data_IF_660426572749
#
_entry.id   IF_660426572749
#
_cell.length_a   1.000
_cell.length_b   1.000
_cell.length_c   1.000
_cell.angle_alpha   90.00
_cell.angle_beta   90.00
_cell.angle_gamma   90.00
#
_symmetry.space_group_name_H-M   'P 1'
#
loop_
_entity.id
_entity.type
_entity.pdbx_description
1 polymer ?
#
# COMPACT_ATOMS: atom_id res chain seq x y z
N UNK A 1 41.50 27.83 -14.66
CA UNK A 1 40.35 28.03 -14.93
C UNK A 1 40.40 28.23 -16.55
N UNK A 2 39.36 27.82 -17.40
CA UNK A 2 37.98 28.02 -17.07
C UNK A 2 36.97 26.79 -16.51
N UNK A 3 35.72 27.95 -16.14
CA UNK A 3 34.55 26.92 -15.86
C UNK A 3 33.77 27.13 -16.90
N UNK A 4 32.24 26.66 -16.87
CA UNK A 4 31.26 26.78 -17.75
C UNK A 4 31.05 25.77 -18.76
N UNK A 5 30.14 24.49 -19.30
CA UNK A 5 28.75 24.56 -19.09
C UNK A 5 28.13 22.80 -18.51
N UNK A 6 27.25 22.93 -17.57
CA UNK A 6 26.64 21.49 -17.23
C UNK A 6 25.33 22.01 -16.46
N UNK A 7 24.31 23.23 -16.92
CA UNK A 7 23.46 23.63 -16.66
C UNK A 7 22.28 23.47 -16.95
N UNK A 8 22.37 23.31 -18.29
CA UNK A 8 21.22 23.01 -19.70
C UNK A 8 20.80 21.95 -19.41
N UNK A 9 21.25 20.67 -19.21
CA UNK A 9 21.03 19.81 -19.33
C UNK A 9 19.58 18.77 -18.37
N UNK A 10 19.41 19.80 -16.86
CA UNK A 10 18.54 19.47 -15.65
C UNK A 10 17.30 20.19 -16.04
N UNK A 11 17.36 21.45 -17.33
CA UNK A 11 16.33 22.22 -17.20
C UNK A 11 14.98 21.61 -18.36
N UNK A 12 15.98 20.90 -19.47
CA UNK A 12 15.25 20.21 -20.35
C UNK A 12 14.44 19.19 -20.07
N UNK A 13 15.28 18.38 -18.76
CA UNK A 13 14.80 17.21 -18.20
C UNK A 13 13.23 17.55 -17.30
N UNK A 14 13.30 18.52 -16.82
CA UNK A 14 12.04 18.85 -15.90
C UNK A 14 11.56 20.03 -16.80
N UNK A 15 11.27 20.15 -18.08
CA UNK A 15 9.81 20.74 -19.19
C UNK A 15 9.84 19.79 -19.58
N UNK A 16 9.95 18.61 -19.96
CA UNK A 16 9.87 17.16 -20.54
C UNK A 16 8.62 16.73 -19.49
N UNK A 17 9.48 16.41 -18.29
CA UNK A 17 8.38 15.69 -16.99
C UNK A 17 7.16 16.32 -16.89
N UNK A 18 7.30 18.02 -17.12
CA UNK A 18 6.18 18.98 -16.90
C UNK A 18 5.32 19.07 -18.04
N UNK A 19 5.58 18.51 -18.93
CA UNK A 19 4.46 18.47 -20.58
C UNK A 19 4.09 17.04 -20.05
N UNK A 20 4.64 16.10 -19.92
CA UNK A 20 4.47 14.29 -19.55
C UNK A 20 3.24 14.09 -18.60
N UNK A 21 3.21 14.93 -17.61
CA UNK A 21 1.81 15.23 -16.62
C UNK A 21 1.30 15.95 -16.86
N UNK A 22 1.05 16.76 -18.38
CA UNK A 22 -0.08 17.66 -19.06
C UNK A 22 -0.73 16.88 -20.07
N UNK A 23 -0.27 16.16 -20.51
CA UNK A 23 -0.94 15.11 -21.42
C UNK A 23 -1.46 13.59 -21.24
N UNK A 24 -0.97 13.42 -19.58
CA UNK A 24 -1.45 12.15 -18.71
C UNK A 24 -2.87 13.13 -18.51
N UNK A 25 -3.26 14.12 -18.41
CA UNK A 25 -4.60 14.96 -17.87
C UNK A 25 -5.49 14.81 -18.84
N UNK A 26 -5.02 14.38 -20.20
CA UNK A 26 -6.10 14.68 -21.33
C UNK A 26 -6.23 13.11 -21.63
N UNK A 27 -5.77 11.99 -21.11
CA UNK A 27 -6.41 10.06 -20.99
C UNK A 27 -7.47 9.75 -20.63
N UNK A 28 -8.20 10.86 -19.70
CA UNK A 28 -8.34 9.98 -19.05
C UNK A 28 -9.91 9.84 -18.78
N UNK A 29 -10.84 10.22 -20.33
CA UNK A 29 -12.06 10.52 -20.42
C UNK A 29 -12.33 9.27 -21.33
N UNK A 30 -11.95 8.15 -21.67
CA UNK A 30 -12.72 7.28 -22.30
C UNK A 30 -12.60 5.47 -21.89
N UNK A 31 -13.22 5.29 -20.96
CA UNK A 31 -13.21 3.45 -20.41
C UNK A 31 -14.87 3.51 -20.19
N UNK A 32 -15.87 3.24 -21.32
CA UNK A 32 -17.30 3.11 -20.83
C UNK A 32 -17.42 1.28 -20.62
N UNK A 33 -18.22 0.88 -19.30
CA UNK A 33 -18.01 -0.15 -19.24
C UNK A 33 -19.24 -1.08 -20.09
N UNK A 34 -18.30 -2.46 -20.52
CA UNK A 34 -18.84 -3.45 -21.15
C UNK A 34 -19.30 -4.29 -20.75
N UNK A 35 -20.56 -4.60 -20.13
CA UNK A 35 -21.01 -6.22 -19.61
C UNK A 35 -21.94 -6.87 -20.77
N UNK A 36 -22.22 -7.87 -21.25
CA UNK A 36 -22.51 -8.81 -22.25
C UNK A 36 -23.45 -9.74 -21.96
N UNK A 37 -24.59 -9.52 -22.81
CA UNK A 37 -26.00 -10.12 -22.79
C UNK A 37 -25.82 -11.75 -22.28
N UNK A 38 -26.34 -12.56 -22.40
CA UNK A 38 -26.42 -13.96 -22.73
C UNK A 38 -28.23 -14.32 -23.51
N UNK A 39 -28.60 -14.58 -24.23
CA UNK A 39 -29.78 -14.19 -25.49
C UNK A 39 -30.78 -15.96 -24.87
N UNK A 40 -32.10 -15.77 -24.85
CA UNK A 40 -32.79 -16.45 -25.87
C UNK A 40 -34.48 -15.72 -25.59
N UNK A 41 -34.76 -15.65 -26.89
CA UNK A 41 -36.28 -16.19 -27.57
C UNK A 41 -37.80 -15.53 -26.26
N UNK A 42 -38.42 -14.61 -27.13
CA UNK A 42 -39.66 -15.06 -27.76
C UNK A 42 -39.92 -13.64 -28.55
N UNK A 43 -40.53 -13.37 -29.60
CA UNK A 43 -41.51 -12.61 -30.41
C UNK A 43 -43.15 -12.94 -30.68
N UNK A 44 -44.03 -12.20 -31.55
CA UNK A 44 -43.91 -10.56 -31.46
C UNK A 44 -45.26 -10.60 -30.81
N UNK A 45 -45.65 -8.90 -31.15
CA UNK A 45 -46.61 -8.48 -31.87
C UNK A 45 -46.67 -7.15 -31.64
N UNK A 46 -47.26 -6.50 -32.44
CA UNK A 46 -47.21 -5.25 -33.42
C UNK A 46 -47.18 -3.84 -32.89
N UNK A 47 -46.83 -2.58 -33.13
CA UNK A 47 -46.71 -1.48 -33.79
C UNK A 47 -46.34 -1.16 -34.19
N UNK A 48 -46.23 -0.38 -35.63
CA UNK A 48 -45.09 0.29 -36.30
C UNK A 48 -45.41 2.67 -36.24
N UNK A 49 -44.50 2.94 -36.20
CA UNK A 49 -44.30 4.11 -37.11
C UNK A 49 -43.24 4.48 -37.21
N UNK A 50 -42.49 5.06 -38.67
CA UNK A 50 -41.99 5.87 -39.19
C UNK A 50 -40.53 6.03 -38.93
N UNK A 51 -39.87 5.31 -40.12
CA UNK A 51 -38.38 5.76 -40.94
C UNK A 51 -38.24 7.29 -40.64
N UNK A 52 -37.15 8.04 -40.94
CA UNK A 52 -35.62 7.58 -41.45
C UNK A 52 -35.07 9.03 -41.20
N UNK A 53 -33.77 9.21 -41.14
CA UNK A 53 -32.45 10.00 -41.75
C UNK A 53 -31.70 10.58 -40.63
N UNK A 54 -30.39 10.84 -40.38
CA UNK A 54 -29.56 11.06 -41.55
C UNK A 54 -28.00 10.84 -41.07
N UNK A 55 -27.31 10.58 -41.77
CA UNK A 55 -25.78 10.26 -42.06
C UNK A 55 -25.04 11.43 -41.40
N UNK A 56 -24.37 11.46 -40.30
CA UNK A 56 -23.48 12.85 -39.92
C UNK A 56 -23.11 12.55 -39.06
N UNK A 57 -21.50 12.89 -39.16
CA UNK A 57 -20.53 12.92 -38.48
C UNK A 57 -20.30 13.40 -36.74
N UNK A 58 -20.81 12.25 -36.13
CA UNK A 58 -21.54 12.66 -34.45
C UNK A 58 -19.96 12.78 -33.54
N UNK A 59 -19.82 14.33 -33.67
CA UNK A 59 -19.16 14.87 -32.34
C UNK A 59 -20.08 14.31 -31.14
N UNK A 60 -19.72 13.50 -30.54
CA UNK A 60 -20.07 13.09 -29.19
C UNK A 60 -20.77 14.31 -28.29
N UNK A 61 -21.90 14.00 -28.25
CA UNK A 61 -22.34 15.10 -27.57
C UNK A 61 -22.84 15.52 -25.98
N UNK A 62 -21.84 15.95 -25.42
CA UNK A 62 -21.39 16.86 -24.24
C UNK A 62 -22.40 16.53 -23.20
N UNK A 63 -22.99 15.69 -22.06
CA UNK A 63 -23.80 15.55 -21.83
C UNK A 63 -23.54 16.62 -20.20
N UNK A 64 -24.31 17.62 -20.81
CA UNK A 64 -24.46 18.87 -19.36
C UNK A 64 -25.53 18.46 -18.16
N UNK A 65 -25.40 18.49 -17.01
CA UNK A 65 -26.38 18.02 -15.94
C UNK A 65 -26.76 19.55 -15.72
N UNK A 66 -27.93 19.76 -15.68
CA UNK A 66 -28.33 21.37 -14.69
C UNK A 66 -28.86 20.97 -13.77
N UNK A 67 -28.24 21.99 -12.71
CA UNK A 67 -28.57 22.10 -11.68
C UNK A 67 -27.30 20.52 -10.86
N UNK A 68 -25.95 20.24 -11.63
CA UNK A 68 -24.87 19.65 -10.78
C UNK A 68 -24.41 21.33 -9.96
N UNK A 69 -24.74 20.83 -8.56
CA UNK A 69 -24.24 21.57 -7.69
C UNK A 69 -22.48 20.09 -7.61
N UNK A 70 -21.68 21.02 -7.34
CA UNK A 70 -20.24 20.26 -7.20
C UNK A 70 -20.76 19.56 -6.02
N UNK A 71 -20.03 18.43 -6.18
CA UNK A 71 -19.59 17.18 -4.99
C UNK A 71 -19.46 18.51 -3.60
N UNK A 72 -19.98 18.69 -2.77
CA UNK A 72 -20.01 19.86 -1.73
C UNK A 72 -18.59 19.12 -1.52
N UNK A 73 -17.63 20.01 -1.25
CA UNK A 73 -16.31 19.95 -0.45
C UNK A 73 -16.42 19.09 0.92
N UNK A 74 -15.98 18.11 0.92
CA UNK A 74 -15.88 17.93 2.01
C UNK A 74 -15.66 19.02 3.78
N UNK A 75 -16.36 19.37 4.48
CA UNK A 75 -15.66 20.07 5.46
C UNK A 75 -14.70 19.23 6.12
N UNK A 76 -13.43 20.32 6.12
CA UNK A 76 -12.06 20.34 6.50
C UNK A 76 -12.21 18.80 7.91
N UNK A 77 -13.01 18.97 8.46
CA UNK A 77 -13.45 18.24 10.10
C UNK A 77 -13.56 16.49 9.16
N UNK A 78 -14.42 16.46 8.33
CA UNK A 78 -14.56 14.92 7.39
C UNK A 78 -13.27 14.77 7.46
N UNK A 79 -12.47 15.30 6.59
CA UNK A 79 -10.67 14.42 6.04
C UNK A 79 -10.36 13.75 7.65
N UNK A 80 -10.13 14.80 8.28
CA UNK A 80 -9.71 14.54 9.94
C UNK A 80 -10.48 13.38 10.76
N UNK A 81 -11.82 13.56 10.89
CA UNK A 81 -11.92 12.63 11.35
C UNK A 81 -12.37 11.14 10.93
N UNK A 82 -11.90 11.00 9.41
CA UNK A 82 -11.85 9.80 8.56
C UNK A 82 -10.69 9.29 8.95
N UNK A 83 -9.66 9.98 8.99
CA UNK A 83 -8.61 9.78 9.04
C UNK A 83 -8.01 9.50 10.34
N UNK A 84 -8.82 9.94 11.45
CA UNK A 84 -8.48 9.46 12.84
C UNK A 84 -8.98 8.14 12.79
N UNK A 85 -10.17 7.64 12.33
CA UNK A 85 -10.88 6.23 12.64
C UNK A 85 -9.86 5.03 11.65
N UNK A 86 -9.29 5.36 10.25
CA UNK A 86 -8.20 4.48 10.08
C UNK A 86 -6.96 4.38 10.50
N UNK A 87 -6.87 5.52 11.60
CA UNK A 87 -5.89 5.70 12.55
C UNK A 87 -5.80 4.89 13.42
N UNK A 88 -6.77 4.61 14.36
CA UNK A 88 -7.43 4.07 15.23
C UNK A 88 -7.33 2.66 14.89
N UNK A 89 -7.76 2.22 13.46
CA UNK A 89 -7.85 0.76 13.26
C UNK A 89 -6.41 -0.04 12.97
N UNK A 90 -5.95 0.88 12.46
CA UNK A 90 -4.45 0.65 12.33
C UNK A 90 -3.16 0.64 13.64
N UNK A 91 -3.56 0.88 14.75
CA UNK A 91 -3.00 1.12 16.16
C UNK A 91 -3.36 -0.14 16.43
N UNK A 92 -4.89 -0.60 16.42
CA UNK A 92 -5.46 -1.46 16.90
C UNK A 92 -5.09 -3.08 16.60
N UNK A 93 -4.81 -2.90 15.25
CA UNK A 93 -4.36 -3.87 14.70
C UNK A 93 -2.80 -4.32 14.72
N UNK A 94 -1.76 -3.06 15.35
CA UNK A 94 -0.71 -2.90 15.61
C UNK A 94 -0.23 -3.67 17.17
N UNK A 95 -1.25 -2.90 17.89
CA UNK A 95 -1.43 -3.43 19.31
C UNK A 95 -2.22 -4.66 19.58
N UNK A 96 -2.35 -6.08 18.45
CA UNK A 96 -3.35 -7.05 18.20
C UNK A 96 -4.35 -6.75 19.11
N UNK A 97 -5.12 -5.97 18.84
CA UNK A 97 -6.25 -5.17 19.77
C UNK A 97 -7.65 -5.76 18.77
N UNK A 98 -8.51 -5.81 19.13
CA UNK A 98 -10.03 -5.88 17.83
C UNK A 98 -9.86 -4.60 17.49
N UNK A 99 -9.80 -4.53 16.27
CA UNK A 99 -10.73 -3.42 14.97
C UNK A 99 -12.25 -3.21 15.70
N UNK A 100 -12.58 -1.54 16.31
CA UNK A 100 -13.99 -1.39 16.20
C UNK A 100 -14.98 -1.61 15.27
N UNK A 101 -14.30 -0.93 14.09
CA UNK A 101 -15.07 -0.82 12.88
C UNK A 101 -15.04 -2.08 12.04
N UNK A 102 -16.07 -2.35 11.16
CA UNK A 102 -15.65 -2.93 9.59
C UNK A 102 -15.11 -2.93 9.04
N UNK A 103 -13.88 -4.35 8.47
CA UNK A 103 -13.01 -4.04 7.51
C UNK A 103 -13.87 -2.84 5.70
N UNK A 104 -14.94 -3.29 5.46
CA UNK A 104 -15.70 -2.71 4.55
C UNK A 104 -15.61 -1.42 4.62
N UNK A 105 -15.87 -0.92 5.98
CA UNK A 105 -16.27 0.47 6.06
C UNK A 105 -14.99 0.93 6.35
N UNK A 106 -13.83 0.70 7.18
CA UNK A 106 -12.43 1.20 6.40
C UNK A 106 -12.16 1.58 5.16
N UNK A 107 -12.36 0.37 4.79
CA UNK A 107 -11.96 0.27 2.72
C UNK A 107 -12.51 1.28 1.94
N UNK A 108 -14.09 2.10 2.19
CA UNK A 108 -14.86 2.76 1.64
C UNK A 108 -14.12 4.09 2.33
N UNK A 109 -13.52 4.35 3.48
CA UNK A 109 -13.17 5.28 4.25
C UNK A 109 -11.46 5.56 3.60
N UNK A 110 -10.64 4.80 2.96
CA UNK A 110 -10.00 4.94 2.09
C UNK A 110 -10.03 5.25 0.87
N UNK A 111 -10.96 4.73 0.57
CA UNK A 111 -11.58 4.72 -1.36
C UNK A 111 -11.99 6.16 -1.24
N UNK A 112 -13.05 7.15 -0.26
CA UNK A 112 -13.47 8.35 -0.03
C UNK A 112 -12.40 9.07 -0.63
N UNK A 113 -11.52 9.13 0.68
CA UNK A 113 -10.00 10.19 1.17
C UNK A 113 -9.14 9.79 -0.40
N UNK A 114 -9.05 8.68 -1.12
CA UNK A 114 -8.26 8.73 -2.06
C UNK A 114 -8.95 9.58 -3.33
N UNK A 115 -10.30 9.48 -3.59
CA UNK A 115 -10.90 10.33 -3.84
C UNK A 115 -11.51 11.68 -4.26
N UNK A 116 -10.35 12.33 -2.67
CA UNK A 116 -10.22 14.02 -2.74
C UNK A 116 -8.94 14.26 -3.36
N UNK A 117 -8.37 13.07 -3.62
CA UNK A 117 -6.55 13.11 -4.06
C UNK A 117 -6.04 13.41 -2.62
N UNK A 118 -6.25 12.88 -1.88
CA UNK A 118 -5.39 12.76 -0.26
C UNK A 118 -4.52 11.72 -0.38
N UNK A 119 -4.48 10.85 -1.47
CA UNK A 119 -3.52 9.49 -1.09
C UNK A 119 -2.46 9.58 -1.33
N UNK A 120 -1.64 10.67 -1.91
CA UNK A 120 0.23 11.17 -1.24
C UNK A 120 0.05 11.22 0.46
N UNK A 121 -0.71 11.77 0.65
CA UNK A 121 -1.05 12.12 2.42
C UNK A 121 -1.21 10.73 2.63
N UNK A 122 -2.21 10.31 2.60
CA UNK A 122 -2.57 9.30 3.43
C UNK A 122 -1.47 7.97 3.87
N UNK A 123 -0.82 7.79 2.53
CA UNK A 123 0.24 6.78 2.39
C UNK A 123 1.24 7.33 3.28
N UNK A 124 1.79 8.86 2.84
CA UNK A 124 2.70 9.26 4.19
C UNK A 124 2.72 8.80 5.26
N UNK A 125 1.19 9.37 5.85
CA UNK A 125 0.50 9.36 7.35
C UNK A 125 0.74 7.75 7.85
N UNK A 126 0.16 6.54 6.62
CA UNK A 126 0.34 5.18 7.23
C UNK A 126 1.64 4.80 7.47
N UNK A 127 2.72 5.64 6.37
CA UNK A 127 4.23 5.06 6.72
C UNK A 127 4.61 5.30 7.90
N UNK A 128 4.43 6.62 8.15
CA UNK A 128 4.92 6.98 9.77
C UNK A 128 4.15 6.44 11.01
N UNK A 129 3.14 5.73 10.94
CA UNK A 129 2.24 4.79 12.06
C UNK A 129 2.91 3.71 11.79
N UNK A 130 3.41 3.13 10.65
CA UNK A 130 4.00 1.89 11.28
C UNK A 130 5.69 2.09 11.25
N UNK A 131 6.17 3.17 10.68
CA UNK A 131 7.23 3.66 11.32
C UNK A 131 7.30 3.85 12.95
N UNK A 132 6.62 4.53 13.74
CA UNK A 132 6.61 4.78 15.05
C UNK A 132 6.46 3.16 15.91
N UNK A 133 5.67 2.65 15.19
CA UNK A 133 5.91 1.07 15.92
C UNK A 133 6.64 0.35 15.93
N UNK A 134 7.46 -0.06 15.07
CA UNK A 134 8.67 -1.04 14.80
C UNK A 134 10.14 0.02 15.98
N UNK A 135 9.63 1.41 16.07
CA UNK A 135 10.78 1.96 16.49
C UNK A 135 10.34 1.79 18.03
N UNK A 136 9.24 1.96 18.43
CA UNK A 136 8.93 1.30 19.82
C UNK A 136 9.54 -0.23 19.78
N UNK A 137 9.17 -1.36 18.78
CA UNK A 137 9.41 -2.47 19.11
C UNK A 137 10.64 -2.92 18.92
N UNK A 138 11.86 -1.92 18.90
CA UNK A 138 13.63 -2.12 18.83
C UNK A 138 13.61 -2.26 20.08
N UNK A 139 13.03 -1.71 21.34
CA UNK A 139 13.47 -1.62 22.58
C UNK A 139 13.14 -2.83 23.34
N UNK A 140 12.27 -3.51 22.97
CA UNK A 140 12.14 -5.18 23.66
C UNK A 140 13.60 -5.90 23.21
N UNK A 141 14.39 -5.67 22.22
CA UNK A 141 15.95 -6.47 21.70
C UNK A 141 17.13 -6.18 22.40
N UNK A 142 16.91 -4.75 22.99
CA UNK A 142 17.71 -4.34 23.77
C UNK A 142 18.28 -4.60 25.36
N UNK A 143 17.03 -5.68 25.74
CA UNK A 143 17.48 -6.64 26.83
C UNK A 143 18.86 -7.81 26.94
N UNK A 144 19.75 -7.19 27.76
CA UNK A 144 21.02 -8.62 27.51
C UNK A 144 20.11 -9.64 27.86
N UNK A 145 19.75 -10.68 27.44
CA UNK A 145 19.08 -12.18 27.23
C UNK A 145 20.64 -12.60 27.17
N UNK A 146 22.01 -13.53 27.71
CA UNK A 146 22.78 -14.31 27.54
C UNK A 146 22.37 -14.98 26.68
N UNK A 147 21.09 -15.58 26.31
CA UNK A 147 20.96 -16.89 25.40
C UNK A 147 20.18 -16.31 24.06
N UNK A 148 20.61 -17.04 23.14
CA UNK A 148 20.49 -17.01 21.43
C UNK A 148 19.27 -17.61 21.67
N UNK A 149 18.72 -18.67 22.23
CA UNK A 149 17.21 -19.34 22.03
C UNK A 149 16.15 -18.58 22.14
N UNK A 150 15.88 -18.32 23.39
CA UNK A 150 14.98 -17.12 23.39
C UNK A 150 14.77 -15.78 22.62
N UNK A 151 16.18 -15.38 22.43
CA UNK A 151 16.08 -14.36 21.31
C UNK A 151 15.59 -14.40 19.92
N UNK A 152 16.30 -15.39 19.39
CA UNK A 152 15.87 -15.73 18.13
C UNK A 152 14.08 -16.16 18.22
N UNK A 153 13.75 -16.69 19.36
CA UNK A 153 11.94 -17.13 19.34
C UNK A 153 11.08 -15.20 19.40
N UNK A 154 12.50 -14.53 20.42
CA UNK A 154 11.50 -12.73 19.90
C UNK A 154 11.56 -12.55 18.87
N UNK A 155 12.56 -12.41 17.74
CA UNK A 155 12.84 -11.86 16.76
C UNK A 155 11.86 -12.82 15.57
N UNK A 156 11.54 -13.65 15.55
CA UNK A 156 10.39 -14.82 14.42
C UNK A 156 9.36 -14.40 15.50
N UNK A 157 8.86 -14.36 16.13
CA UNK A 157 8.07 -13.35 16.89
C UNK A 157 7.73 -12.23 16.20
N UNK A 158 8.49 -10.95 16.31
CA UNK A 158 8.06 -9.59 16.18
C UNK A 158 8.00 -9.91 14.28
N UNK A 159 8.26 -10.66 13.52
CA UNK A 159 8.46 -10.98 12.52
C UNK A 159 7.08 -11.27 11.92
N UNK A 160 6.70 -12.12 12.15
CA UNK A 160 5.43 -12.81 12.00
C UNK A 160 4.31 -12.13 12.66
N UNK A 161 4.32 -11.38 13.67
CA UNK A 161 2.96 -10.52 14.12
C UNK A 161 3.13 -9.56 13.09
N UNK A 162 4.53 -8.92 12.70
CA UNK A 162 5.00 -7.88 11.27
C UNK A 162 3.92 -7.92 9.97
N UNK A 163 4.37 -9.37 9.77
CA UNK A 163 3.60 -9.76 8.90
C UNK A 163 2.06 -9.93 8.49
N UNK A 164 2.08 -10.65 9.68
CA UNK A 164 0.23 -10.64 9.92
C UNK A 164 -0.31 -9.31 10.03
N UNK A 165 0.01 -8.16 10.42
CA UNK A 165 -0.29 -6.82 10.34
C UNK A 165 -0.24 -6.28 9.48
N UNK A 166 0.85 -6.09 8.55
CA UNK A 166 1.24 -5.35 7.21
C UNK A 166 0.17 -6.25 6.36
N UNK A 167 0.09 -7.47 6.41
CA UNK A 167 -1.15 -7.96 5.57
C UNK A 167 -2.36 -7.28 5.87
N UNK A 168 -2.89 -7.39 6.92
CA UNK A 168 -4.31 -6.73 7.19
C UNK A 168 -4.53 -5.08 6.86
N UNK A 169 -3.22 -4.81 7.29
CA UNK A 169 -3.02 -3.13 6.75
C UNK A 169 -2.91 -2.78 5.32
N UNK A 170 -3.17 -4.17 4.56
CA UNK A 170 -3.02 -3.67 3.18
C UNK A 170 -4.19 -4.28 2.42
N UNK A 171 -4.79 -5.19 2.91
CA UNK A 171 -6.32 -5.14 3.42
C UNK A 171 -7.14 -4.17 3.41
N UNK A 172 -7.07 -3.13 4.36
CA UNK A 172 -8.19 -2.05 4.48
C UNK A 172 -7.31 -1.05 3.40
N UNK A 173 -6.31 -0.72 3.14
CA UNK A 173 -5.61 -0.07 2.29
C UNK A 173 -5.53 -0.10 0.77
N UNK A 174 -6.24 -1.16 0.58
CA UNK A 174 -5.98 -1.98 -0.77
C UNK A 174 -6.46 -0.88 -1.82
N UNK A 175 -7.32 -0.11 -1.76
CA UNK A 175 -7.55 0.64 -2.73
C UNK A 175 -6.54 1.46 -2.94
N UNK A 176 -5.94 1.80 -2.26
CA UNK A 176 -4.45 3.03 -1.79
C UNK A 176 -3.42 2.17 -2.62
N UNK A 177 -3.04 0.97 -2.31
CA UNK A 177 -2.13 0.06 -3.02
C UNK A 177 -2.71 -0.14 -4.38
N UNK A 178 -3.58 -0.25 -4.85
CA UNK A 178 -4.18 -0.76 -6.11
C UNK A 178 -4.02 0.60 -7.08
N UNK A 179 -4.03 1.72 -6.89
CA UNK A 179 -4.49 3.15 -7.53
C UNK A 179 -3.19 4.09 -7.45
N UNK A 180 -2.79 4.01 -6.47
CA UNK A 180 -2.06 5.06 -5.97
C UNK A 180 -0.09 4.63 -6.01
N UNK A 181 -0.22 3.68 -5.20
CA UNK A 181 1.34 3.03 -5.68
C UNK A 181 1.34 2.19 -7.20
N UNK A 182 0.93 1.88 -7.60
CA UNK A 182 0.58 1.43 -9.42
C UNK A 182 0.43 2.33 -10.13
N UNK A 183 -0.01 3.40 -10.51
CA UNK A 183 -0.10 4.70 -10.94
C UNK A 183 1.04 5.61 -11.23
N UNK A 184 1.78 5.75 -9.84
CA UNK A 184 3.10 6.39 -9.28
C UNK A 184 4.22 5.51 -9.44
N UNK A 185 5.09 5.35 -10.76
CA UNK A 185 6.16 4.04 -10.62
C UNK A 185 7.05 4.35 -9.99
N UNK A 186 7.03 5.13 -8.75
CA UNK A 186 8.39 4.67 -7.65
C UNK A 186 7.48 4.98 -6.39
N UNK A 187 6.71 4.26 -6.31
CA UNK A 187 6.32 4.40 -4.64
C UNK A 187 6.37 2.77 -4.67
N UNK A 188 6.97 2.33 -3.74
CA UNK A 188 6.74 0.52 -2.90
C UNK A 188 5.19 0.33 -2.59
N UNK A 189 4.79 -0.74 -2.66
CA UNK A 189 3.63 -1.01 -2.52
C UNK A 189 3.52 -1.15 -0.55
N UNK A 190 1.85 -1.05 -0.08
CA UNK A 190 2.40 -1.14 1.07
C UNK A 190 3.13 -2.58 1.78
N UNK A 191 3.08 -3.10 1.02
CA UNK A 191 3.77 -4.54 1.63
C UNK A 191 5.30 -4.24 1.36
N UNK A 192 6.08 -3.78 0.22
CA UNK A 192 7.49 -3.39 0.52
C UNK A 192 7.48 -2.46 1.35
N UNK A 193 6.93 -1.49 1.56
CA UNK A 193 7.23 -0.05 2.71
C UNK A 193 7.33 -0.95 4.23
N UNK A 194 6.44 -2.15 4.09
CA UNK A 194 6.20 -3.03 5.36
C UNK A 194 8.07 -3.56 5.94
N UNK A 195 8.30 -4.27 4.52
CA UNK A 195 10.07 -4.79 4.49
C UNK A 195 10.55 -3.87 4.83
N UNK A 196 10.38 -2.51 3.97
CA UNK A 196 11.81 -1.59 4.24
C UNK A 196 12.15 -0.97 5.63
N UNK A 197 10.53 -0.84 6.14
CA UNK A 197 10.65 0.02 7.58
C UNK A 197 11.45 -1.62 8.15
N UNK A 198 10.54 -2.82 8.27
CA UNK A 198 11.34 -3.93 9.40
C UNK A 198 12.54 -3.85 9.24
N UNK A 199 12.89 -3.84 7.96
CA UNK A 199 14.77 -4.08 7.22
C UNK A 199 15.72 -2.78 8.03
N UNK A 200 14.78 -1.67 8.19
CA UNK A 200 15.55 -0.34 8.26
C UNK A 200 15.57 -0.60 10.08
N UNK A 201 14.55 -0.99 10.72
CA UNK A 201 14.05 -0.32 12.26
C UNK A 201 14.70 -1.36 13.08
N UNK A 202 14.38 -3.14 12.45
CA UNK A 202 14.46 -4.36 13.16
C UNK A 202 15.87 -4.58 12.70
N UNK A 203 16.04 -4.96 11.88
CA UNK A 203 16.95 -5.80 11.73
C UNK A 203 18.61 -4.60 11.08
N UNK A 204 17.97 -3.37 10.51
CA UNK A 204 19.49 -2.32 10.52
C UNK A 204 20.15 -2.66 11.60
N UNK A 205 19.56 -2.64 13.03
CA UNK A 205 20.08 -2.77 14.34
C UNK A 205 21.47 -3.64 13.72
N UNK A 206 22.58 -3.25 14.63
CA UNK A 206 23.67 -3.91 14.32
C UNK A 206 23.64 -5.09 15.25
N UNK A 207 23.15 -4.97 16.41
CA UNK A 207 23.17 -6.05 17.23
C UNK A 207 22.16 -7.06 17.26
N UNK A 208 21.24 -6.75 16.94
CA UNK A 208 20.17 -7.34 16.62
C UNK A 208 20.46 -8.44 14.96
N UNK A 209 20.92 -7.67 14.15
CA UNK A 209 21.50 -8.22 12.99
C UNK A 209 22.64 -9.57 13.43
N UNK A 210 23.84 -9.04 14.38
CA UNK A 210 24.85 -9.99 14.39
C UNK A 210 23.92 -11.15 15.52
N UNK A 211 23.24 -10.60 16.68
CA UNK A 211 22.66 -12.08 16.87
C UNK A 211 21.55 -12.77 16.53
N UNK A 212 21.38 -12.10 15.59
CA UNK A 212 20.34 -12.85 14.39
C UNK A 212 20.77 -14.72 13.74
N UNK A 213 21.93 -13.21 13.42
CA UNK A 213 22.93 -15.08 12.65
C UNK A 213 23.66 -15.27 13.08
N UNK A 214 24.13 -15.16 13.86
CA UNK A 214 25.04 -15.86 14.87
C UNK A 214 24.05 -16.52 15.64
N UNK A 215 22.97 -16.16 16.66
CA UNK A 215 22.27 -17.44 17.02
C UNK A 215 21.69 -18.67 15.75
N UNK A 216 21.52 -18.26 14.71
CA UNK A 216 20.95 -19.52 13.76
C UNK A 216 22.33 -20.07 13.41
N UNK A 217 23.28 -19.57 13.21
CA UNK A 217 24.37 -20.27 12.96
C UNK A 217 24.49 -21.43 13.83
N UNK A 218 25.00 -20.91 15.78
CA UNK A 218 24.74 -21.80 16.50
C UNK A 218 23.90 -22.98 16.22
N UNK A 219 22.58 -22.65 15.86
CA UNK A 219 21.35 -23.28 15.95
C UNK A 219 21.90 -24.65 14.92
N UNK A 220 22.45 -24.29 13.79
CA UNK A 220 22.77 -24.95 12.45
C UNK A 220 23.95 -26.05 13.50
N UNK A 221 25.00 -25.65 14.22
CA UNK A 221 26.43 -26.03 14.73
C UNK A 221 25.90 -27.24 15.76
N UNK A 222 25.06 -26.55 16.58
CA UNK A 222 24.12 -27.96 17.44
C UNK A 222 23.53 -28.86 16.80
N UNK A 223 22.75 -28.41 15.87
CA UNK A 223 22.39 -29.87 14.99
C UNK A 223 23.33 -30.48 14.23
N UNK A 224 24.17 -29.90 13.47
CA UNK A 224 25.17 -31.34 13.42
C UNK A 224 26.01 -31.87 14.04
N UNK A 225 26.21 -31.45 15.30
CA UNK A 225 26.91 -32.45 16.40
C UNK A 225 25.53 -33.14 17.13
N UNK A 226 24.61 -33.60 16.37
CA UNK A 226 23.22 -33.95 16.82
C UNK A 226 22.34 -33.37 17.75
N UNK A 227 22.38 -32.65 18.35
CA UNK A 227 21.55 -32.25 18.99
C UNK A 227 19.84 -31.71 18.73
N UNK A 228 18.89 -31.87 19.94
CA UNK A 228 17.83 -31.64 18.62
C UNK A 228 17.36 -30.06 18.49
N UNK A 229 17.38 -29.14 17.78
CA UNK A 229 16.62 -28.10 17.42
C UNK A 229 15.86 -27.83 16.72
N UNK A 230 15.17 -26.85 16.79
CA UNK A 230 13.55 -26.16 16.41
C UNK A 230 14.10 -25.44 14.78
N UNK A 231 14.49 -26.89 13.81
CA UNK A 231 14.20 -26.44 12.70
C UNK A 231 13.17 -25.16 11.56
N UNK A 232 12.23 -25.60 12.67
CA UNK A 232 11.12 -24.50 11.79
C UNK A 232 11.40 -22.90 12.39
N UNK A 233 11.75 -23.04 13.10
CA UNK A 233 12.23 -21.35 13.73
C UNK A 233 13.30 -20.89 12.81
N UNK A 234 14.62 -21.63 12.59
CA UNK A 234 15.48 -21.58 11.59
C UNK A 234 14.88 -21.50 9.88
N UNK A 235 14.03 -22.31 9.37
CA UNK A 235 13.35 -21.74 8.91
C UNK A 235 12.59 -20.68 8.37
N UNK A 236 12.11 -20.35 9.16
CA UNK A 236 11.43 -19.26 9.41
C UNK A 236 12.00 -17.86 9.36
N UNK A 237 12.97 -17.65 10.13
CA UNK A 237 14.06 -16.92 10.32
C UNK A 237 14.62 -16.49 8.94
N UNK A 238 15.02 -18.29 8.44
CA UNK A 238 16.45 -17.39 7.12
C UNK A 238 15.35 -17.29 5.78
N UNK A 239 14.02 -17.44 5.99
CA UNK A 239 12.83 -17.00 5.30
C UNK A 239 12.54 -15.42 5.25
N UNK A 240 12.77 -14.89 6.64
CA UNK A 240 12.74 -13.39 7.07
C UNK A 240 13.29 -12.85 6.28
N UNK A 241 14.78 -13.17 6.00
CA UNK A 241 16.41 -12.57 5.84
C UNK A 241 16.33 -12.65 4.53
N UNK A 242 15.37 -13.64 3.73
CA UNK A 242 15.10 -13.77 2.54
C UNK A 242 14.29 -12.60 2.11
N UNK A 243 13.62 -12.83 2.78
CA UNK A 243 12.21 -11.30 2.05
C UNK A 243 12.64 -10.21 2.61
N UNK A 244 13.65 -9.90 3.35
CA UNK A 244 14.29 -8.32 3.66
C UNK A 244 15.15 -8.23 2.53
N UNK A 245 15.68 -9.18 1.62
CA UNK A 245 17.09 -8.91 0.92
C UNK A 245 17.03 -7.44 -0.09
#
# INVERSE_FOLDING_TARGET
MPQQDSSSSSAAAASQKQERLKNVKLIVFSVAADHHNNDLTKAPTTLSSFASNMLGTGSVKKLVIKNFKDKPLPLENYTEETWQKLKEAVQAIQNSISVKYSLEELYQSVENLCSYNLSANLYKQLKQLCEQHLKAQIHQFREDSVDNGPFLKKVDKCWQNHSRQMSMIRNIFLFLDRTYAFQYLMLSSIWDMGLELFKSYIIGDQNVRSRTIDGILVLIEKERNGEMVDRCLIQRLVTMLSDLR
#
